data_IF_459267472303
#
_entry.id   IF_459267472303
#
_cell.length_a   1.000
_cell.length_b   1.000
_cell.length_c   1.000
_cell.angle_alpha   90.00
_cell.angle_beta   90.00
_cell.angle_gamma   90.00
#
_symmetry.space_group_name_H-M   'P 1'
#
loop_
_entity.id
_entity.type
_entity.pdbx_description
1 polymer ?
#
# COMPACT_ATOMS: atom_id res chain seq x y z
N UNK A 1 -14.58 -7.40 -17.75
CA UNK A 1 -13.94 -7.34 -16.56
C UNK A 1 -14.07 -8.93 -15.70
N UNK A 2 -15.14 -10.16 -16.10
CA UNK A 2 -15.39 -11.23 -15.39
C UNK A 2 -14.15 -12.33 -16.00
N UNK A 3 -14.38 -12.08 -17.19
CA UNK A 3 -13.08 -13.24 -17.84
C UNK A 3 -11.47 -12.84 -17.25
N UNK A 4 -11.22 -11.82 -17.49
CA UNK A 4 -9.66 -11.52 -16.96
C UNK A 4 -9.82 -11.52 -15.22
N UNK A 5 -10.86 -11.32 -14.70
CA UNK A 5 -10.48 -11.61 -13.28
C UNK A 5 -10.43 -13.52 -13.17
N UNK A 6 -11.03 -13.74 -13.78
CA UNK A 6 -11.14 -15.59 -13.84
C UNK A 6 -9.52 -15.91 -14.23
N UNK A 7 -8.80 -15.31 -15.09
CA UNK A 7 -7.69 -15.80 -15.66
C UNK A 7 -6.52 -15.09 -14.78
N UNK A 8 -6.95 -14.08 -14.02
CA UNK A 8 -5.48 -13.96 -13.00
C UNK A 8 -6.24 -14.53 -11.88
N UNK A 9 -7.04 -14.88 -11.40
CA UNK A 9 -7.51 -15.84 -10.30
C UNK A 9 -6.76 -17.42 -10.70
N UNK A 10 -7.04 -17.69 -11.73
CA UNK A 10 -5.98 -19.41 -12.66
C UNK A 10 -4.53 -18.98 -12.53
N UNK A 11 -4.26 -18.32 -13.21
CA UNK A 11 -2.25 -17.63 -13.06
C UNK A 11 -2.32 -17.85 -11.70
N UNK A 12 -3.17 -16.98 -10.37
CA UNK A 12 -2.48 -16.96 -8.92
C UNK A 12 -3.08 -18.45 -8.50
N UNK A 13 -3.80 -18.99 -8.48
CA UNK A 13 -4.05 -20.53 -7.88
C UNK A 13 -2.47 -21.46 -8.38
N UNK A 14 -2.30 -21.29 -9.95
CA UNK A 14 -1.30 -21.97 -10.54
C UNK A 14 0.16 -21.95 -9.89
N UNK A 15 0.11 -20.53 -9.68
CA UNK A 15 1.99 -20.10 -9.09
C UNK A 15 1.77 -21.05 -7.54
N UNK A 16 0.39 -20.67 -7.34
CA UNK A 16 0.50 -21.15 -5.49
C UNK A 16 0.82 -22.76 -5.52
N UNK A 17 0.26 -23.44 -6.42
CA UNK A 17 0.18 -25.37 -6.51
C UNK A 17 1.41 -25.44 -7.19
N UNK A 18 2.34 -25.10 -7.97
CA UNK A 18 3.63 -24.81 -8.53
C UNK A 18 4.50 -24.30 -7.12
N UNK A 19 4.73 -23.66 -6.06
CA UNK A 19 5.11 -23.47 -5.29
C UNK A 19 4.94 -24.45 -3.69
N UNK A 20 3.60 -24.63 -3.46
CA UNK A 20 3.74 -25.32 -2.42
C UNK A 20 3.52 -26.82 -2.37
N UNK A 21 2.70 -27.43 -3.49
CA UNK A 21 3.05 -28.80 -4.23
C UNK A 21 3.82 -29.49 -3.79
N UNK A 22 5.08 -28.94 -4.07
CA UNK A 22 6.49 -29.78 -3.64
C UNK A 22 6.58 -29.77 -1.97
N UNK A 23 6.17 -28.82 -1.28
CA UNK A 23 6.12 -28.92 0.00
C UNK A 23 4.90 -29.96 1.24
N UNK A 24 3.97 -30.36 0.12
CA UNK A 24 2.73 -30.84 0.45
C UNK A 24 2.27 -30.53 1.26
N UNK A 25 1.83 -28.64 1.24
CA UNK A 25 1.58 -27.98 2.16
C UNK A 25 -0.09 -27.86 1.63
N UNK A 26 -1.29 -28.06 2.04
CA UNK A 26 -2.56 -27.77 1.47
C UNK A 26 -3.18 -26.59 2.15
N UNK A 27 -3.60 -26.04 1.06
CA UNK A 27 -3.93 -24.74 1.79
C UNK A 27 -5.86 -25.30 1.64
N UNK A 28 -6.25 -24.46 2.89
CA UNK A 28 -7.45 -24.37 3.53
C UNK A 28 -8.68 -23.53 3.71
N UNK A 29 -7.78 -21.96 3.15
CA UNK A 29 -8.52 -20.65 3.20
C UNK A 29 -8.48 -20.12 2.34
N UNK A 30 -8.56 -19.30 1.12
CA UNK A 30 -8.28 -18.21 0.52
C UNK A 30 -8.55 -16.93 1.24
N UNK A 31 -7.88 -15.97 1.33
CA UNK A 31 -8.02 -14.28 1.84
C UNK A 31 -7.55 -13.40 0.48
N UNK A 32 -8.51 -12.40 -0.17
CA UNK A 32 -8.23 -11.75 -1.01
C UNK A 32 -8.39 -10.85 -0.57
N UNK A 33 -7.51 -9.65 -0.60
CA UNK A 33 -6.89 -8.15 -0.40
C UNK A 33 -6.33 -7.49 -1.67
N UNK A 34 -6.61 -5.76 -1.65
CA UNK A 34 -6.30 -4.85 -2.21
C UNK A 34 -7.64 -4.37 -3.26
N UNK A 35 -7.50 -3.65 -4.01
CA UNK A 35 -8.24 -2.69 -4.89
C UNK A 35 -9.14 -3.84 -5.44
N UNK A 36 -8.80 -4.73 -6.21
CA UNK A 36 -9.17 -5.70 -7.10
C UNK A 36 -10.73 -6.42 -5.90
N UNK A 37 -10.14 -7.00 -4.92
CA UNK A 37 -10.94 -7.56 -4.12
C UNK A 37 -12.25 -6.61 -3.72
N UNK A 38 -12.39 -5.99 -4.14
CA UNK A 38 -13.74 -4.71 -3.88
C UNK A 38 -14.25 -4.90 -5.06
N UNK A 39 -14.17 -5.95 -6.41
CA UNK A 39 -15.03 -5.61 -7.46
C UNK A 39 -15.81 -6.53 -7.17
N UNK A 40 -17.38 -6.37 -7.12
CA UNK A 40 -18.43 -7.10 -7.17
C UNK A 40 -18.13 -8.49 -7.95
N UNK A 41 -18.64 -9.48 -6.83
CA UNK A 41 -17.92 -11.16 -7.62
C UNK A 41 -17.00 -11.59 -8.11
N UNK A 42 -15.71 -10.50 -7.13
CA UNK A 42 -14.34 -11.41 -7.20
C UNK A 42 -14.49 -12.14 -6.25
N UNK A 43 -15.23 -12.43 -5.07
CA UNK A 43 -15.40 -13.49 -4.04
C UNK A 43 -16.29 -14.57 -4.57
N UNK A 44 -17.34 -14.62 -5.15
CA UNK A 44 -17.84 -15.73 -5.76
C UNK A 44 -16.71 -16.04 -6.78
N UNK A 45 -16.39 -15.24 -7.52
CA UNK A 45 -15.44 -15.75 -8.79
C UNK A 45 -14.15 -16.94 -8.05
N UNK A 46 -13.54 -16.01 -6.99
CA UNK A 46 -12.55 -16.99 -5.95
C UNK A 46 -12.73 -18.05 -5.80
N UNK A 47 -14.41 -18.55 -4.98
CA UNK A 47 -14.75 -19.55 -4.70
C UNK A 47 -15.03 -20.75 -5.41
N UNK A 48 -15.74 -20.20 -6.81
CA UNK A 48 -15.63 -21.22 -7.70
C UNK A 48 -14.37 -21.79 -8.43
N UNK A 49 -13.30 -20.49 -8.89
CA UNK A 49 -12.12 -21.29 -9.14
C UNK A 49 -11.50 -22.07 -7.75
N UNK A 50 -10.94 -22.04 -6.68
CA UNK A 50 -10.15 -22.37 -5.77
C UNK A 50 -11.21 -23.37 -4.93
N UNK A 51 -12.42 -23.59 -4.97
CA UNK A 51 -13.68 -24.75 -4.32
C UNK A 51 -12.81 -24.44 -3.02
N UNK A 52 -12.63 -23.71 -2.37
CA UNK A 52 -12.23 -23.02 -0.97
C UNK A 52 -12.75 -21.99 -0.18
N UNK A 53 -12.98 -22.18 0.81
CA UNK A 53 -13.67 -20.89 1.70
C UNK A 53 -12.90 -19.63 1.08
N UNK A 54 -13.60 -18.39 1.01
CA UNK A 54 -13.00 -17.16 0.26
C UNK A 54 -13.65 -16.24 1.43
N UNK A 55 -12.59 -15.28 1.54
CA UNK A 55 -12.76 -13.92 2.32
C UNK A 55 -12.35 -13.08 1.66
N UNK A 56 -13.06 -11.61 2.00
CA UNK A 56 -12.07 -10.39 1.92
C UNK A 56 -11.33 -9.64 3.21
N UNK A 57 -9.88 -9.44 3.18
CA UNK A 57 -9.37 -9.28 4.19
C UNK A 57 -9.32 -7.65 4.14
N UNK A 58 -8.57 -7.18 4.93
CA UNK A 58 -8.66 -5.84 5.32
C UNK A 58 -7.22 -5.65 6.12
N UNK A 59 -6.52 -4.41 5.84
CA UNK A 59 -5.45 -4.47 6.93
C UNK A 59 -5.71 -4.66 8.55
N UNK A 60 -4.94 -5.25 9.40
CA UNK A 60 -4.91 -5.04 10.38
C UNK A 60 -3.59 -5.21 11.31
N UNK A 61 -4.06 -3.81 12.60
CA UNK A 61 -2.73 -4.15 13.34
C UNK A 61 -1.98 -2.54 13.03
N UNK A 62 -2.93 -1.94 12.50
CA UNK A 62 -2.48 -0.04 11.90
C UNK A 62 -3.41 0.62 13.05
N UNK A 63 -2.54 1.26 13.96
CA UNK A 63 -3.18 2.56 14.41
C UNK A 63 -3.42 3.46 14.49
N UNK A 64 -3.94 4.86 14.83
CA UNK A 64 -4.21 5.73 14.32
C UNK A 64 -5.22 6.15 13.24
N UNK A 65 -5.67 6.39 12.25
CA UNK A 65 -6.49 6.90 11.46
C UNK A 65 -7.30 5.62 11.14
N UNK A 66 -7.81 4.47 11.37
CA UNK A 66 -7.91 3.36 11.56
C UNK A 66 -9.12 3.31 9.94
N UNK A 67 -10.19 3.96 10.42
CA UNK A 67 -11.41 4.35 9.78
C UNK A 67 -10.90 4.66 8.24
N UNK A 68 -9.90 4.82 7.97
CA UNK A 68 -9.71 5.63 6.67
C UNK A 68 -8.68 4.51 5.77
N UNK A 69 -7.82 3.54 7.13
CA UNK A 69 -7.05 2.30 6.51
C UNK A 69 -7.85 1.29 6.72
N UNK A 70 -9.06 1.38 7.16
CA UNK A 70 -9.90 -0.12 7.26
C UNK A 70 -10.22 -0.43 5.84
N UNK A 71 -9.63 -0.25 4.41
CA UNK A 71 -10.48 -0.87 3.68
C UNK A 71 -9.32 -1.50 2.99
N UNK A 72 -9.71 -2.85 2.27
CA UNK A 72 -8.50 -3.69 1.70
C UNK A 72 -7.85 -2.83 0.43
N UNK A 73 -8.23 -2.08 -0.26
CA UNK A 73 -7.65 -1.04 -1.26
C UNK A 73 -6.04 -0.78 -0.48
N UNK A 74 -6.18 -0.77 0.63
CA UNK A 74 -5.07 0.21 1.22
C UNK A 74 -3.92 -1.34 1.87
N UNK A 75 -4.40 -2.65 1.69
CA UNK A 75 -3.41 -3.79 2.48
C UNK A 75 -2.15 -3.15 2.05
N UNK A 76 -1.37 -2.76 0.95
CA UNK A 76 -0.66 -3.44 0.35
C UNK A 76 0.81 -1.82 0.94
N UNK A 77 -0.11 -0.92 1.17
CA UNK A 77 0.43 0.45 1.48
C UNK A 77 0.63 0.07 3.41
N UNK A 78 -0.50 -0.13 4.04
CA UNK A 78 -0.18 -1.02 5.11
C UNK A 78 0.76 -1.71 5.54
N UNK A 79 0.93 -2.48 5.07
CA UNK A 79 1.98 -3.74 5.12
C UNK A 79 3.27 -3.06 4.86
N UNK A 80 3.38 -2.42 3.99
CA UNK A 80 4.84 -1.58 3.29
C UNK A 80 5.04 -0.38 4.37
N UNK A 81 4.60 0.03 5.28
CA UNK A 81 4.22 0.83 6.13
C UNK A 81 4.64 0.06 7.36
N UNK A 82 4.01 -1.13 7.62
CA UNK A 82 4.60 -2.17 8.85
C UNK A 82 6.06 -3.13 8.63
N UNK A 83 5.93 -2.94 7.48
CA UNK A 83 7.72 -3.85 7.32
C UNK A 83 8.73 -2.74 7.28
N UNK A 84 8.29 -1.77 6.61
CA UNK A 84 8.99 -0.22 6.83
C UNK A 84 9.77 -0.05 8.50
N UNK A 85 8.48 0.15 9.57
CA UNK A 85 9.22 -0.08 10.63
C UNK A 85 9.56 -0.62 11.70
N UNK A 86 9.46 -2.10 10.90
CA UNK A 86 10.24 -3.01 11.30
C UNK A 86 11.47 -3.10 11.14
N UNK A 87 12.12 -2.43 9.68
CA UNK A 87 13.65 -2.64 9.59
C UNK A 87 14.31 -2.17 10.59
N UNK A 88 15.34 -2.50 10.95
CA UNK A 88 16.18 -1.30 11.60
C UNK A 88 16.42 -0.56 10.63
N UNK A 89 16.72 0.68 11.11
CA UNK A 89 17.14 1.82 10.23
C UNK A 89 18.90 2.37 10.61
N UNK A 90 19.60 1.80 9.48
CA UNK A 90 20.89 2.79 9.60
C UNK A 90 21.39 3.78 9.95
N UNK A 91 21.81 4.15 10.96
CA UNK A 91 22.20 5.49 11.45
C UNK A 91 22.38 6.45 10.85
N UNK A 92 22.64 6.45 9.89
CA UNK A 92 23.13 7.29 8.50
C UNK A 92 21.81 7.28 7.68
N UNK A 93 21.01 6.81 7.61
CA UNK A 93 19.43 7.06 7.03
C UNK A 93 18.70 7.79 8.33
N UNK A 94 18.59 7.55 9.42
CA UNK A 94 17.95 7.99 10.50
C UNK A 94 18.35 9.59 10.67
N UNK A 95 19.64 9.83 10.09
CA UNK A 95 20.57 10.93 10.54
C UNK A 95 19.12 12.04 9.41
N UNK A 96 19.48 11.61 8.07
CA UNK A 96 19.27 12.44 6.79
C UNK A 96 17.81 12.31 6.88
N UNK A 97 16.76 11.71 7.54
CA UNK A 97 15.55 11.97 7.87
C UNK A 97 15.48 12.81 8.79
N UNK A 98 15.82 13.21 9.69
CA UNK A 98 16.12 14.31 10.72
C UNK A 98 16.51 15.35 10.35
N UNK A 99 17.49 15.70 9.55
CA UNK A 99 18.68 16.88 8.70
C UNK A 99 17.51 17.17 7.95
N UNK A 100 16.14 16.24 7.14
CA UNK A 100 15.48 17.01 6.24
C UNK A 100 15.11 18.41 6.38
N UNK A 101 16.04 19.85 5.89
CA UNK A 101 15.15 21.19 6.67
C UNK A 101 13.69 21.21 6.04
N UNK A 102 13.27 21.50 7.29
CA UNK A 102 12.33 22.17 7.49
C UNK A 102 12.10 23.60 6.08
N UNK A 103 11.09 23.06 5.40
CA UNK A 103 11.24 24.01 3.70
C UNK A 103 11.32 24.98 5.04
N UNK A 104 11.70 25.96 4.75
CA UNK A 104 11.73 27.65 5.15
C UNK A 104 10.90 28.35 4.63
N UNK A 105 9.72 28.71 4.81
CA UNK A 105 9.12 29.58 4.00
C UNK A 105 10.22 30.56 2.73
N UNK A 106 9.78 30.52 1.51
CA UNK A 106 10.13 31.19 0.32
C UNK A 106 9.73 32.39 0.18
N UNK A 107 9.41 33.13 1.18
CA UNK A 107 8.95 34.40 1.91
C UNK A 107 9.36 35.32 1.60
N UNK A 108 10.70 35.41 2.38
CA UNK A 108 11.41 36.22 2.28
C UNK A 108 12.39 36.99 1.28
N UNK A 109 12.72 36.33 0.38
CA UNK A 109 13.58 36.82 -0.49
C UNK A 109 12.42 37.66 -1.73
N UNK A 110 11.42 37.43 -1.53
CA UNK A 110 9.96 38.90 -2.26
C UNK A 110 10.34 39.22 -2.15
N UNK A 111 10.15 39.86 -0.75
CA UNK A 111 9.49 40.92 -0.14
C UNK A 111 11.14 41.74 0.01
N UNK A 112 12.15 41.15 -0.03
CA UNK A 112 13.71 41.70 -0.10
C UNK A 112 13.53 42.90 -1.06
N UNK A 113 13.45 42.04 -2.86
CA UNK A 113 13.51 42.51 -3.92
C UNK A 113 12.32 43.26 -3.89
N UNK A 114 10.93 42.96 -3.66
CA UNK A 114 10.02 44.34 -3.64
C UNK A 114 10.44 45.46 -3.59
N UNK A 115 10.83 45.37 -2.02
CA UNK A 115 11.34 46.68 -1.66
C UNK A 115 12.66 47.37 -1.95
N UNK A 116 13.66 46.83 -2.72
CA UNK A 116 14.70 47.20 -3.33
C UNK A 116 14.22 48.02 -5.08
N UNK A 117 13.18 47.65 -5.43
CA UNK A 117 12.16 48.03 -6.39
C UNK A 117 11.49 49.16 -6.25
N UNK A 118 11.08 49.60 -5.18
CA UNK A 118 9.76 50.64 -4.60
C UNK A 118 11.01 51.44 -4.36
N UNK A 119 12.52 51.14 -3.46
CA UNK A 119 13.25 52.29 -2.96
C UNK A 119 14.00 53.12 -4.16
N UNK A 120 14.14 52.47 -5.13
CA UNK A 120 14.76 52.94 -6.58
C UNK A 120 13.71 53.83 -7.56
N UNK A 121 12.22 53.83 -7.06
CA UNK A 121 10.99 54.48 -8.24
C UNK A 121 10.87 55.72 -7.11
N UNK A 122 11.29 56.25 -6.22
CA UNK A 122 10.76 57.21 -5.75
C UNK A 122 12.62 58.28 -5.25
#
# INVERSE_FOLDING_TARGET
>A
IRPRMREILHLARQSVDETLGPLEIQVNRVVLTGGGALLRGTDLLARQQYGLPVRVGKPQGVSGLTDVVASPAHAAAAGLARYGASLPLKPQEAKRIREKPEDKPKGEGLWARIKEVLSNLF
#
